data_IF_564535224724
#
_entry.id   IF_564535224724
#
_cell.length_a   1.000
_cell.length_b   1.000
_cell.length_c   1.000
_cell.angle_alpha   90.00
_cell.angle_beta   90.00
_cell.angle_gamma   90.00
#
_symmetry.space_group_name_H-M   'P 1'
#
loop_
_entity.id
_entity.type
_entity.pdbx_description
1 polymer ?
#
# COMPACT_ATOMS: atom_id res chain seq x y z
N UNK A 1 -67.14 -29.51 -31.04
CA UNK A 1 -66.04 -30.21 -30.54
C UNK A 1 -65.28 -29.63 -29.98
N UNK A 2 -64.21 -29.17 -31.90
CA UNK A 2 -62.91 -29.03 -31.72
C UNK A 2 -63.18 -27.03 -31.60
N UNK A 3 -63.98 -26.16 -31.28
CA UNK A 3 -63.61 -24.96 -30.87
C UNK A 3 -63.53 -24.42 -29.34
N UNK A 4 -64.31 -25.61 -28.91
CA UNK A 4 -64.25 -25.51 -27.40
C UNK A 4 -63.25 -26.27 -26.91
N UNK A 5 -62.25 -27.12 -27.48
CA UNK A 5 -60.69 -27.55 -26.98
C UNK A 5 -59.70 -26.33 -27.44
N UNK A 6 -60.30 -25.72 -28.04
CA UNK A 6 -59.16 -24.60 -28.58
C UNK A 6 -59.44 -23.53 -27.43
N UNK A 7 -60.41 -23.21 -26.75
CA UNK A 7 -60.60 -22.39 -25.87
C UNK A 7 -60.42 -22.72 -24.54
N UNK A 8 -59.87 -23.90 -24.11
CA UNK A 8 -59.22 -24.36 -23.05
C UNK A 8 -57.89 -24.99 -23.12
N UNK A 9 -57.52 -24.68 -24.33
CA UNK A 9 -56.24 -24.68 -25.11
C UNK A 9 -55.79 -23.17 -24.49
N UNK A 10 -55.92 -22.26 -25.00
CA UNK A 10 -55.88 -20.87 -25.04
C UNK A 10 -56.03 -20.17 -23.42
N UNK A 11 -56.88 -20.73 -22.72
CA UNK A 11 -56.86 -19.96 -21.00
C UNK A 11 -55.77 -20.83 -20.46
N UNK A 12 -55.62 -22.24 -20.44
CA UNK A 12 -54.03 -22.95 -20.02
C UNK A 12 -52.85 -21.59 -20.35
N UNK A 13 -52.89 -21.97 -21.39
CA UNK A 13 -51.50 -20.97 -21.90
C UNK A 13 -51.82 -19.63 -21.52
N UNK A 14 -52.66 -19.00 -21.61
CA UNK A 14 -52.63 -17.33 -21.01
C UNK A 14 -52.59 -17.72 -19.05
N UNK A 15 -53.21 -18.42 -18.52
CA UNK A 15 -52.82 -18.94 -17.33
C UNK A 15 -51.36 -19.65 -16.45
N UNK A 16 -50.43 -20.18 -17.16
CA UNK A 16 -49.22 -20.36 -17.20
C UNK A 16 -48.37 -19.41 -17.54
N UNK A 17 -48.35 -18.71 -18.79
CA UNK A 17 -47.78 -17.40 -19.11
C UNK A 17 -47.67 -16.79 -17.77
N UNK A 18 -48.79 -16.04 -17.23
CA UNK A 18 -49.08 -15.37 -15.95
C UNK A 18 -48.10 -15.17 -15.02
N UNK A 19 -48.53 -16.91 -14.73
CA UNK A 19 -47.78 -17.56 -13.69
C UNK A 19 -46.17 -17.43 -13.74
N UNK A 20 -45.75 -18.08 -14.77
CA UNK A 20 -43.95 -17.75 -15.07
C UNK A 20 -44.07 -16.56 -15.11
N UNK A 21 -44.49 -15.55 -15.78
CA UNK A 21 -43.88 -14.11 -15.57
C UNK A 21 -43.76 -13.18 -13.97
N UNK A 22 -44.96 -13.43 -13.75
CA UNK A 22 -45.24 -13.30 -11.70
C UNK A 22 -43.97 -13.95 -11.22
N UNK A 23 -43.34 -14.98 -11.11
CA UNK A 23 -42.66 -15.81 -10.77
C UNK A 23 -41.02 -15.03 -11.48
N UNK A 24 -40.96 -14.99 -12.39
CA UNK A 24 -39.53 -14.75 -12.72
C UNK A 24 -39.58 -13.04 -12.78
N UNK A 25 -40.56 -12.34 -12.45
CA UNK A 25 -40.37 -11.23 -11.84
C UNK A 25 -40.01 -10.83 -10.28
N UNK A 26 -40.38 -11.74 -9.65
CA UNK A 26 -40.66 -11.71 -8.41
C UNK A 26 -38.86 -12.27 -7.92
N UNK A 27 -38.61 -13.08 -8.57
CA UNK A 27 -36.72 -13.69 -8.81
C UNK A 27 -35.98 -12.66 -9.04
N UNK A 28 -36.51 -11.49 -10.40
CA UNK A 28 -35.72 -10.42 -10.78
C UNK A 28 -35.44 -8.89 -9.43
N UNK A 29 -36.71 -9.04 -8.79
CA UNK A 29 -37.02 -7.78 -7.57
C UNK A 29 -36.00 -8.77 -6.34
N UNK A 30 -36.16 -9.50 -6.39
CA UNK A 30 -34.82 -9.97 -5.28
C UNK A 30 -33.61 -9.70 -5.43
N UNK A 31 -32.88 -10.13 -6.46
CA UNK A 31 -31.70 -10.28 -6.98
C UNK A 31 -31.52 -8.50 -7.56
N UNK A 32 -32.32 -8.05 -7.73
CA UNK A 32 -31.85 -6.70 -7.83
C UNK A 32 -31.61 -5.83 -6.26
N UNK A 33 -32.23 -6.14 -5.47
CA UNK A 33 -32.46 -5.52 -4.48
C UNK A 33 -30.87 -6.34 -3.36
N UNK A 34 -30.70 -7.44 -3.67
CA UNK A 34 -29.33 -8.09 -3.83
C UNK A 34 -28.32 -7.71 -3.90
N UNK A 35 -28.33 -7.32 -5.25
CA UNK A 35 -27.08 -6.56 -5.74
C UNK A 35 -27.26 -5.31 -5.47
N UNK A 36 -28.06 -4.60 -5.07
CA UNK A 36 -28.01 -3.45 -4.43
C UNK A 36 -27.20 -3.01 -2.92
N UNK A 37 -27.54 -3.95 -1.87
CA UNK A 37 -27.17 -4.19 -1.10
C UNK A 37 -25.76 -4.12 -1.14
N UNK A 38 -25.19 -5.67 -2.21
CA UNK A 38 -24.11 -5.75 -2.56
C UNK A 38 -22.73 -4.33 -2.57
N UNK A 39 -23.54 -3.58 -3.34
CA UNK A 39 -23.00 -2.28 -4.39
C UNK A 39 -22.99 -0.93 -3.08
N UNK A 40 -24.15 -1.01 -2.14
CA UNK A 40 -23.98 -0.12 -1.04
C UNK A 40 -22.87 -0.53 -0.15
N UNK A 41 -22.89 -2.19 0.74
CA UNK A 41 -21.34 -2.30 1.12
C UNK A 41 -20.54 -2.17 0.32
N UNK A 42 -19.73 -2.42 -0.87
CA UNK A 42 -18.44 -1.96 -1.24
C UNK A 42 -18.69 -0.77 -1.45
N UNK A 43 -19.16 0.34 -1.89
CA UNK A 43 -19.19 1.60 -2.27
C UNK A 43 -18.59 2.35 -0.75
N UNK A 44 -19.28 1.86 0.73
CA UNK A 44 -19.07 2.19 1.94
C UNK A 44 -17.77 1.91 2.48
N UNK A 45 -16.96 0.08 1.69
CA UNK A 45 -15.60 -0.41 2.31
C UNK A 45 -14.16 0.41 1.36
N UNK A 46 -15.12 0.82 0.06
CA UNK A 46 -13.95 1.50 -1.39
C UNK A 46 -14.07 3.15 -0.63
N UNK A 47 -14.77 3.83 0.14
CA UNK A 47 -15.02 5.07 0.96
C UNK A 47 -13.92 4.69 1.93
N UNK A 48 -13.76 3.97 2.79
CA UNK A 48 -12.91 3.80 4.44
C UNK A 48 -11.46 3.49 3.54
N UNK A 49 -11.22 3.06 2.22
CA UNK A 49 -10.09 2.18 1.80
C UNK A 49 -9.40 3.57 1.07
N UNK A 50 -10.05 4.53 0.61
CA UNK A 50 -9.62 6.07 0.12
C UNK A 50 -9.28 7.01 0.77
N UNK A 51 -9.99 7.30 2.05
CA UNK A 51 -9.62 7.50 3.00
C UNK A 51 -8.32 7.30 4.02
N UNK A 52 -8.44 5.65 4.18
CA UNK A 52 -7.06 4.80 4.90
C UNK A 52 -5.71 5.38 3.87
N UNK A 53 -5.74 5.33 2.42
CA UNK A 53 -4.98 5.65 1.56
C UNK A 53 -4.47 6.93 1.34
N UNK A 54 -5.53 8.09 1.75
CA UNK A 54 -5.03 9.15 1.64
C UNK A 54 -4.11 9.75 3.07
N UNK A 55 -4.18 9.12 4.09
CA UNK A 55 -3.93 9.20 5.63
C UNK A 55 -2.03 8.65 5.24
N UNK A 56 -2.47 7.32 4.55
CA UNK A 56 -0.99 6.92 4.32
C UNK A 56 -0.24 8.04 3.27
N UNK A 57 -0.67 8.50 2.47
CA UNK A 57 -0.06 9.30 1.37
C UNK A 57 0.29 10.58 2.20
N UNK A 58 -0.60 10.99 3.11
CA UNK A 58 0.28 12.02 3.83
C UNK A 58 1.13 11.46 4.96
N UNK A 59 1.54 10.37 5.26
CA UNK A 59 2.22 10.33 6.58
C UNK A 59 3.75 9.82 5.56
N UNK A 60 3.28 9.40 4.35
CA UNK A 60 4.51 9.10 3.62
C UNK A 60 5.19 10.33 3.07
N UNK A 61 4.62 11.24 2.95
CA UNK A 61 4.97 12.55 2.27
C UNK A 61 5.84 13.61 3.47
N UNK A 62 5.05 12.97 4.83
CA UNK A 62 5.76 13.67 6.16
C UNK A 62 7.17 13.07 6.41
N UNK A 63 7.07 11.66 6.40
CA UNK A 63 8.73 11.00 6.05
C UNK A 63 9.24 11.15 5.12
N UNK A 64 9.25 11.54 4.30
CA UNK A 64 9.95 11.98 2.95
C UNK A 64 10.66 13.52 3.63
N UNK A 65 9.80 14.36 3.54
CA UNK A 65 10.31 15.68 4.10
C UNK A 65 10.96 15.39 5.42
N UNK A 66 10.64 15.05 6.44
CA UNK A 66 11.95 14.86 7.68
C UNK A 66 13.15 13.93 7.06
N UNK A 67 13.13 13.36 6.10
CA UNK A 67 14.15 12.23 5.69
C UNK A 67 15.26 13.60 4.63
N UNK A 68 14.30 14.04 4.08
CA UNK A 68 15.19 15.24 3.59
C UNK A 68 15.72 16.27 4.32
N UNK A 69 15.41 16.61 5.07
CA UNK A 69 16.09 17.60 6.24
C UNK A 69 16.99 16.83 7.10
N UNK A 70 16.91 15.67 7.34
CA UNK A 70 18.14 14.63 7.96
C UNK A 70 19.20 14.86 7.24
N UNK A 71 18.80 14.59 5.69
CA UNK A 71 20.28 13.92 4.85
C UNK A 71 20.65 15.76 4.51
N UNK A 72 20.23 16.89 4.15
CA UNK A 72 20.58 18.23 4.27
C UNK A 72 21.31 18.37 5.08
N UNK A 73 20.83 18.23 6.62
CA UNK A 73 21.73 18.76 7.79
C UNK A 73 22.80 17.58 7.95
N UNK A 74 23.02 16.95 7.66
CA UNK A 74 24.12 15.68 7.50
C UNK A 74 24.95 15.86 6.11
N UNK A 75 24.67 16.83 5.40
CA UNK A 75 25.58 17.28 4.46
C UNK A 75 25.78 18.23 4.94
N UNK A 76 25.72 19.55 5.17
CA UNK A 76 26.39 20.66 6.16
C UNK A 76 27.10 19.96 7.21
N UNK A 77 26.53 19.17 8.11
CA UNK A 77 27.66 18.52 9.07
C UNK A 77 28.45 17.96 8.67
N UNK A 78 28.70 17.41 7.24
CA UNK A 78 29.86 16.23 6.60
C UNK A 78 30.68 17.53 6.03
N UNK A 79 30.24 18.44 5.62
CA UNK A 79 30.88 19.84 4.70
C UNK A 79 31.27 20.45 6.26
N UNK A 80 31.15 20.93 7.14
CA UNK A 80 31.88 21.37 8.15
C UNK A 80 32.91 20.83 9.07
N UNK A 81 32.81 19.54 8.86
CA UNK A 81 33.72 18.33 9.05
C UNK A 81 35.09 18.78 8.61
N UNK A 82 34.42 18.91 7.33
CA UNK A 82 35.23 18.53 5.83
C UNK A 82 35.97 19.85 6.02
N UNK A 83 35.69 20.78 6.01
CA UNK A 83 36.34 22.35 5.68
C UNK A 83 37.30 22.18 7.17
N UNK A 84 37.02 22.00 8.85
CA UNK A 84 37.40 22.01 9.71
C UNK A 84 38.54 21.36 9.86
N UNK A 85 38.69 19.81 8.90
CA UNK A 85 39.55 19.14 8.73
C UNK A 85 40.49 19.91 7.96
N UNK A 86 40.59 20.41 7.23
CA UNK A 86 41.21 21.08 5.56
C UNK A 86 42.47 21.08 6.35
N UNK A 87 42.98 22.01 7.28
CA UNK A 87 44.15 22.19 7.41
C UNK A 87 44.84 21.40 8.27
N UNK A 88 44.38 20.48 8.45
CA UNK A 88 45.06 19.36 9.56
C UNK A 88 46.00 18.15 8.38
N UNK A 89 47.21 18.22 8.47
CA UNK A 89 48.09 17.06 8.04
C UNK A 89 47.65 15.57 8.03
N UNK A 90 47.24 15.55 9.60
CA UNK A 90 46.53 13.81 9.56
C UNK A 90 45.46 13.05 9.10
N UNK A 91 44.46 14.52 8.87
CA UNK A 91 43.47 13.94 8.00
C UNK A 91 43.52 14.21 6.68
N UNK A 92 44.60 14.80 6.01
CA UNK A 92 45.03 14.79 4.17
C UNK A 92 45.59 13.29 4.51
N UNK A 93 46.14 12.99 5.45
CA UNK A 93 46.63 11.81 5.17
C UNK A 93 45.62 10.71 4.49
N UNK A 94 46.84 9.81 3.05
CA UNK A 94 45.98 8.76 2.82
C UNK A 94 45.48 7.39 4.16
N UNK A 95 44.44 7.09 3.91
CA UNK A 95 44.48 5.63 5.26
C UNK A 95 45.04 4.75 4.45
N UNK A 96 46.05 3.75 5.35
CA UNK A 96 46.55 2.78 4.97
C UNK A 96 46.34 1.67 4.51
N UNK A 97 46.04 0.85 3.16
CA UNK A 97 45.25 0.23 2.26
C UNK A 97 44.47 -0.85 2.96
N UNK A 98 45.44 -1.39 4.16
CA UNK A 98 45.11 -2.76 5.35
C UNK A 98 43.60 -2.28 5.77
N UNK A 99 43.82 -0.64 6.40
CA UNK A 99 42.90 -0.40 6.92
C UNK A 99 41.37 0.21 6.55
N UNK A 100 41.76 0.59 4.77
CA UNK A 100 40.66 0.88 4.13
C UNK A 100 39.95 -0.14 3.39
N UNK A 101 40.60 -1.62 3.42
CA UNK A 101 40.19 -2.70 2.68
C UNK A 101 39.25 -3.62 3.95
N UNK A 102 39.74 -3.61 5.13
CA UNK A 102 38.92 -3.74 6.19
C UNK A 102 37.85 -3.07 6.62
N UNK A 103 37.76 -2.23 6.39
CA UNK A 103 36.65 -1.01 6.39
C UNK A 103 35.49 -1.31 5.27
N UNK A 104 35.93 -1.43 3.86
CA UNK A 104 35.21 -1.93 2.50
C UNK A 104 34.55 -2.86 3.01
N UNK A 105 35.44 -3.96 3.54
CA UNK A 105 34.89 -5.58 3.81
C UNK A 105 33.82 -5.79 4.45
N UNK A 106 33.82 -4.88 5.88
CA UNK A 106 32.98 -4.45 6.44
C UNK A 106 31.62 -3.98 6.41
N UNK A 107 31.73 -3.10 5.45
CA UNK A 107 30.38 -2.18 4.51
C UNK A 107 30.13 -3.80 4.00
N UNK A 108 30.64 -4.23 3.31
CA UNK A 108 30.04 -5.56 2.15
C UNK A 108 29.39 -6.84 3.18
N UNK A 109 29.51 -6.51 4.33
CA UNK A 109 28.92 -7.80 5.56
C UNK A 109 27.76 -7.82 5.36
N UNK A 110 27.12 -8.83 5.58
CA UNK A 110 25.26 -9.07 5.25
C UNK A 110 24.88 -9.09 6.95
N UNK A 111 25.80 -9.05 7.45
CA UNK A 111 25.40 -8.83 9.07
C UNK A 111 25.37 -7.44 9.40
N UNK A 112 24.58 -6.64 9.72
CA UNK A 112 24.30 -5.32 9.78
C UNK A 112 24.42 -5.27 11.41
N UNK A 113 24.75 -6.42 12.22
CA UNK A 113 24.61 -6.49 13.47
C UNK A 113 26.60 -6.01 13.78
N UNK A 114 27.37 -6.15 12.74
CA UNK A 114 28.65 -6.03 12.42
C UNK A 114 29.14 -4.69 12.72
N UNK A 115 28.33 -3.93 11.48
CA UNK A 115 28.51 -2.72 11.62
C UNK A 115 27.97 -1.44 12.65
N UNK A 116 27.43 -2.01 14.02
CA UNK A 116 27.31 -1.58 14.99
C UNK A 116 27.52 -1.69 16.10
N UNK A 117 28.41 -3.04 16.54
CA UNK A 117 29.00 -3.30 17.65
C UNK A 117 29.85 -2.49 18.37
N UNK A 118 30.15 -1.42 18.14
CA UNK A 118 31.16 -0.70 19.09
C UNK A 118 31.12 1.18 19.14
N UNK A 119 29.70 1.31 19.12
CA UNK A 119 29.67 2.81 19.26
C UNK A 119 29.55 3.24 21.04
N UNK A 120 29.96 2.67 21.93
CA UNK A 120 29.78 3.07 23.45
C UNK A 120 30.75 2.48 23.90
N UNK A 121 32.13 2.51 24.09
CA UNK A 121 32.41 2.56 25.69
C UNK A 121 32.08 3.73 26.61
N UNK A 122 31.81 3.16 27.91
CA UNK A 122 31.10 3.40 29.08
C UNK A 122 32.44 4.03 29.36
N UNK A 123 32.49 5.45 29.31
CA UNK A 123 33.80 6.64 30.25
C UNK A 123 33.69 5.45 31.39
N UNK A 124 34.78 4.72 31.77
CA UNK A 124 35.68 4.73 32.74
C UNK A 124 36.84 4.30 33.08
#
# INVERSE_FOLDING_TARGET
MKSILWGLVLTALTYGAGYYRGYTSGVADDNEQKLQRMFDESEAVIGEMRDLSADARAVLAEAKKANQTRNQAGEERRKNITEGMRDDSCASALAPVAVSDGLLRKNQSANAADSRADTGKPDR
#
